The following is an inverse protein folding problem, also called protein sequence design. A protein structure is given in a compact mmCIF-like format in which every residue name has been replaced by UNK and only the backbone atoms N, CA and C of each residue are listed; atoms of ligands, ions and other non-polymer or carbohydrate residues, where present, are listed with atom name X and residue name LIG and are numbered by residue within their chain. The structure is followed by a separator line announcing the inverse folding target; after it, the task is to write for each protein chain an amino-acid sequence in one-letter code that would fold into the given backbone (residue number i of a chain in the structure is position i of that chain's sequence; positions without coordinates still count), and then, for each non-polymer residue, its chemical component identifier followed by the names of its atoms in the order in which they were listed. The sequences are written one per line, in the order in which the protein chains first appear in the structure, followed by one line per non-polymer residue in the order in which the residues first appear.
data_IF_282714456045
#
_entry.id   IF_282714456045
#
_cell.length_a   1.000
_cell.length_b   1.000
_cell.length_c   1.000
_cell.angle_alpha   90.00
_cell.angle_beta   90.00
_cell.angle_gamma   90.00
#
_symmetry.space_group_name_H-M   'P 1'
#
loop_
_entity.id
_entity.type
_entity.pdbx_description
1 polymer ?
#
# COMPACT_ATOMS: atom_id res chain seq x y z
N UNK A 1 -39.76 33.90 -30.68
CA UNK A 1 -38.54 33.38 -29.84
C UNK A 1 -38.43 33.28 -28.59
N UNK A 2 -39.10 32.63 -27.79
CA UNK A 2 -38.99 33.00 -26.41
C UNK A 2 -37.75 32.72 -25.63
N UNK A 3 -37.16 33.78 -25.38
CA UNK A 3 -36.09 33.53 -24.19
C UNK A 3 -36.07 32.37 -23.05
N UNK A 4 -35.17 31.45 -23.59
CA UNK A 4 -35.00 30.30 -22.37
C UNK A 4 -34.44 31.11 -21.48
N UNK A 5 -35.30 31.08 -19.76
CA UNK A 5 -33.96 31.89 -18.32
C UNK A 5 -33.13 31.32 -18.29
N UNK A 6 -32.29 31.92 -17.76
CA UNK A 6 -30.84 31.10 -17.80
C UNK A 6 -30.45 30.10 -16.57
N UNK A 7 -31.57 30.22 -15.42
CA UNK A 7 -31.72 29.55 -14.27
C UNK A 7 -31.48 27.75 -14.18
N UNK A 8 -31.48 27.03 -15.29
CA UNK A 8 -31.56 25.99 -15.09
C UNK A 8 -29.95 25.50 -15.73
N UNK A 9 -28.92 26.59 -16.41
CA UNK A 9 -27.95 26.22 -16.98
C UNK A 9 -27.14 26.55 -15.19
N UNK A 10 -27.35 27.64 -14.68
CA UNK A 10 -26.86 28.32 -13.68
C UNK A 10 -26.67 27.30 -12.29
N UNK A 11 -28.29 26.69 -12.06
CA UNK A 11 -28.14 25.29 -11.53
C UNK A 11 -27.27 24.02 -11.59
N UNK A 12 -27.03 24.04 -13.18
CA UNK A 12 -26.23 22.72 -13.44
C UNK A 12 -25.18 23.07 -13.62
N UNK A 13 -24.27 24.51 -13.18
CA UNK A 13 -22.83 24.75 -12.57
C UNK A 13 -22.70 24.53 -11.60
N UNK A 14 -23.31 24.70 -10.95
CA UNK A 14 -23.42 24.47 -9.63
C UNK A 14 -23.31 23.36 -8.62
N UNK A 15 -23.84 22.52 -9.31
CA UNK A 15 -23.84 21.13 -9.51
C UNK A 15 -22.24 20.15 -9.68
N UNK A 16 -21.76 20.70 -10.49
CA UNK A 16 -20.35 20.44 -11.01
C UNK A 16 -19.08 20.60 -9.66
N UNK A 17 -20.07 21.76 -8.53
CA UNK A 17 -18.60 22.14 -7.97
C UNK A 17 -18.59 21.56 -6.61
N UNK A 18 -19.97 20.09 -6.34
CA UNK A 18 -19.51 19.42 -5.24
C UNK A 18 -19.27 17.81 -6.07
N UNK A 19 -18.68 17.76 -7.13
CA UNK A 19 -18.06 15.94 -7.84
C UNK A 19 -16.86 16.57 -7.59
N UNK A 20 -16.03 16.88 -6.79
CA UNK A 20 -14.62 16.07 -6.36
C UNK A 20 -14.73 16.07 -5.00
N UNK A 21 -14.65 14.39 -4.62
CA UNK A 21 -14.44 13.82 -3.60
C UNK A 21 -13.21 13.24 -3.38
N UNK A 22 -12.18 13.75 -2.12
CA UNK A 22 -11.23 13.72 -2.29
C UNK A 22 -10.52 12.15 -1.97
N UNK A 23 -9.19 11.79 -3.45
CA UNK A 23 -8.74 10.66 -3.13
C UNK A 23 -8.16 10.04 -2.24
N UNK A 24 -7.10 10.63 -1.16
CA UNK A 24 -6.53 10.59 -0.21
C UNK A 24 -7.17 10.77 0.92
N UNK A 25 -7.23 10.50 2.04
CA UNK A 25 -7.49 10.14 3.21
C UNK A 25 -6.82 11.77 4.46
N UNK A 26 -7.39 12.04 4.98
CA UNK A 26 -6.22 12.75 6.36
C UNK A 26 -4.84 11.92 6.82
N UNK A 27 -4.24 12.71 7.25
CA UNK A 27 -3.08 12.26 8.02
C UNK A 27 -3.52 11.28 9.23
N UNK A 28 -2.95 10.04 9.80
CA UNK A 28 -2.99 8.90 10.85
C UNK A 28 -1.77 8.67 11.31
N UNK A 29 -1.49 9.08 12.17
CA UNK A 29 -0.41 8.76 12.85
C UNK A 29 -0.10 7.11 13.21
N UNK A 30 -1.18 6.08 13.70
CA UNK A 30 -1.40 4.56 13.63
C UNK A 30 -0.48 4.22 12.71
N UNK A 31 -1.78 4.45 11.04
CA UNK A 31 -1.17 4.15 9.96
C UNK A 31 0.66 4.27 9.31
N UNK A 32 0.85 5.65 9.93
CA UNK A 32 2.34 5.85 9.21
C UNK A 32 3.19 5.03 10.18
N UNK A 33 3.37 5.17 11.95
CA UNK A 33 3.43 3.90 12.64
C UNK A 33 3.39 2.58 12.58
N UNK A 34 2.23 1.96 11.91
CA UNK A 34 2.11 0.45 11.40
C UNK A 34 2.90 0.45 10.09
N UNK A 35 2.92 1.37 8.96
CA UNK A 35 3.85 0.85 7.94
C UNK A 35 5.68 1.35 8.09
N UNK A 36 5.93 2.09 8.67
CA UNK A 36 7.32 2.34 8.74
C UNK A 36 7.83 0.95 10.03
N UNK A 37 7.05 0.59 11.09
CA UNK A 37 7.16 -0.60 11.89
C UNK A 37 6.91 -1.87 11.14
N UNK A 38 6.15 -2.00 10.08
CA UNK A 38 6.04 -3.48 8.94
C UNK A 38 6.91 -3.47 7.83
N UNK A 39 7.32 -2.08 7.55
CA UNK A 39 8.83 -2.03 7.00
C UNK A 39 9.75 -2.86 7.25
N UNK A 40 10.44 -2.47 8.45
CA UNK A 40 11.43 -3.57 9.58
C UNK A 40 10.98 -4.92 9.66
N UNK A 41 10.58 -5.34 9.52
CA UNK A 41 9.63 -6.59 9.78
C UNK A 41 9.28 -7.43 8.57
N UNK A 42 9.19 -6.62 7.54
CA UNK A 42 9.53 -7.57 5.93
C UNK A 42 11.15 -7.22 5.90
N UNK A 43 11.41 -6.25 6.19
CA UNK A 43 13.23 -6.28 5.79
C UNK A 43 14.06 -7.53 6.43
N UNK A 44 13.63 -7.62 7.44
CA UNK A 44 14.13 -9.17 8.45
C UNK A 44 13.39 -10.58 8.14
N UNK A 45 11.99 -10.45 7.38
CA UNK A 45 11.99 -11.97 6.95
C UNK A 45 12.49 -12.32 5.46
N UNK A 46 12.57 -11.05 4.64
CA UNK A 46 13.59 -10.95 3.45
C UNK A 46 15.06 -11.38 3.68
N UNK A 47 15.55 -11.28 4.95
CA UNK A 47 16.74 -11.68 4.73
C UNK A 47 16.97 -13.21 5.19
N UNK A 48 15.85 -13.77 5.89
CA UNK A 48 15.80 -14.97 6.06
C UNK A 48 15.56 -15.94 4.52
N UNK A 49 15.04 -15.33 3.13
CA UNK A 49 15.30 -16.14 2.27
C UNK A 49 16.79 -16.56 1.78
N UNK A 50 17.43 -16.44 2.29
CA UNK A 50 18.77 -17.61 2.17
C UNK A 50 18.91 -19.32 2.80
N UNK A 51 17.57 -19.25 3.36
CA UNK A 51 17.42 -20.54 4.16
C UNK A 51 16.29 -20.62 3.54
N UNK A 52 15.76 -22.27 3.63
CA UNK A 52 14.36 -22.96 3.41
C UNK A 52 13.17 -22.04 3.40
N UNK A 53 12.64 -21.97 2.36
CA UNK A 53 11.14 -21.14 2.61
C UNK A 53 10.42 -22.28 3.82
N UNK A 54 10.34 -23.23 3.96
CA UNK A 54 9.69 -24.56 4.49
C UNK A 54 10.26 -24.07 6.52
N UNK A 55 11.44 -23.41 6.73
CA UNK A 55 12.20 -23.55 8.12
C UNK A 55 11.03 -22.14 8.18
N UNK A 56 10.98 -21.38 7.99
CA UNK A 56 10.33 -19.73 8.08
C UNK A 56 9.27 -19.71 8.14
N UNK A 57 8.49 -20.52 7.84
CA UNK A 57 6.76 -20.81 7.65
C UNK A 57 6.14 -19.91 9.11
N UNK A 58 6.50 -20.26 10.06
CA UNK A 58 6.33 -19.13 11.45
C UNK A 58 6.00 -17.90 11.01
N UNK A 59 7.38 -17.49 10.99
CA UNK A 59 7.58 -15.91 10.40
C UNK A 59 6.90 -15.44 9.30
N UNK A 60 6.50 -16.04 8.26
CA UNK A 60 5.91 -16.26 7.31
C UNK A 60 4.44 -16.11 7.40
N UNK A 61 3.92 -16.77 7.83
CA UNK A 61 2.60 -16.35 8.18
C UNK A 61 2.69 -15.53 9.49
N UNK A 62 3.14 -14.97 10.58
CA UNK A 62 3.16 -13.70 10.86
C UNK A 62 3.53 -12.57 10.22
N UNK A 63 4.08 -12.60 9.27
CA UNK A 63 4.52 -11.28 8.45
C UNK A 63 2.70 -11.69 7.33
N UNK A 64 2.51 -12.30 7.08
CA UNK A 64 1.06 -12.43 6.40
C UNK A 64 0.16 -11.46 7.15
N UNK A 65 -0.11 -11.86 8.18
CA UNK A 65 -1.23 -11.73 8.67
C UNK A 65 -1.22 -9.87 9.28
N UNK A 66 0.51 -9.50 9.41
CA UNK A 66 0.71 -8.04 9.61
C UNK A 66 0.32 -7.23 8.64
N UNK A 67 0.34 -7.67 7.30
CA UNK A 67 0.78 -7.00 5.83
C UNK A 67 -1.33 -6.85 5.64
N UNK A 68 -1.93 -8.33 6.27
CA UNK A 68 -3.24 -7.87 5.49
C UNK A 68 -4.04 -7.04 6.58
N UNK A 69 -3.76 -6.99 7.91
CA UNK A 69 -4.00 -6.01 8.98
C UNK A 69 -4.09 -4.61 8.84
N UNK A 70 -2.59 -4.48 8.05
CA UNK A 70 -2.46 -2.79 7.62
C UNK A 70 -3.06 -2.53 6.44
N UNK A 71 -3.43 -3.48 5.41
CA UNK A 71 -4.21 -2.91 4.30
C UNK A 71 -5.92 -3.01 5.07
N UNK A 72 -6.14 -3.79 5.59
CA UNK A 72 -7.44 -3.85 6.17
C UNK A 72 -7.98 -2.37 6.75
N UNK A 73 -7.10 -2.08 7.40
CA UNK A 73 -7.33 -0.96 8.31
C UNK A 73 -7.36 0.02 6.87
N UNK A 74 -5.94 0.28 6.07
CA UNK A 74 -6.25 1.04 4.92
C UNK A 74 -7.94 1.00 4.25
N UNK A 75 -7.98 0.32 4.02
CA UNK A 75 -9.49 -0.38 3.37
C UNK A 75 -11.16 0.26 3.91
N UNK A 76 -10.28 0.78 5.53
CA UNK A 76 -11.71 1.13 5.83
C UNK A 76 -11.57 2.43 6.46
N UNK A 77 -10.35 3.26 5.76
CA UNK A 77 -10.52 4.99 6.07
C UNK A 77 -11.37 5.55 4.81
N UNK A 78 -11.81 6.64 5.23
CA UNK A 78 -12.59 7.23 3.85
C UNK A 78 -11.64 8.10 3.22
N UNK A 79 -12.67 7.63 1.76
CA UNK A 79 -11.32 8.57 0.82
C UNK A 79 -9.67 8.14 0.54
N UNK A 80 -9.33 6.99 0.85
CA UNK A 80 -8.08 6.41 0.52
C UNK A 80 -7.68 6.15 -0.27
N UNK A 81 -8.12 5.95 -1.06
CA UNK A 81 -7.92 4.98 -2.83
C UNK A 81 -6.33 4.77 -3.00
N UNK A 82 -5.86 5.55 -2.86
CA UNK A 82 -4.44 6.10 -3.56
C UNK A 82 -3.55 4.63 -2.55
N UNK A 83 -3.71 5.30 -1.56
CA UNK A 83 -2.79 3.95 -0.25
C UNK A 83 -3.31 2.77 -0.49
N UNK A 84 -4.43 2.57 -0.71
CA UNK A 84 -5.18 0.68 -0.76
C UNK A 84 -4.39 0.48 -2.49
N UNK A 85 -4.50 1.53 -3.54
CA UNK A 85 -3.55 0.69 -4.46
C UNK A 85 -2.53 0.70 -4.51
N UNK A 86 -1.76 1.22 -3.64
CA UNK A 86 -0.29 1.13 -3.21
C UNK A 86 -0.01 0.05 -2.25
N UNK A 87 -0.96 -0.45 -1.23
CA UNK A 87 -0.96 -1.55 -0.35
C UNK A 87 -0.92 -2.81 -1.65
N UNK A 88 -1.99 -2.66 -2.49
CA UNK A 88 -2.79 -3.72 -3.38
C UNK A 88 -1.25 -3.89 -4.30
N UNK A 89 -0.36 -3.06 -4.54
CA UNK A 89 0.52 -3.16 -5.44
C UNK A 89 1.86 -4.25 -5.11
N UNK A 90 1.98 -3.57 -3.69
CA UNK A 90 2.73 -4.18 -2.57
C UNK A 90 3.00 -5.72 -2.64
N UNK A 91 1.65 -5.91 -2.24
CA UNK A 91 1.06 -7.42 -1.79
C UNK A 91 1.02 -8.28 -3.09
N UNK A 92 0.67 -8.05 -4.38
CA UNK A 92 0.36 -8.50 -5.55
C UNK A 92 1.85 -9.50 -5.72
N UNK A 93 0.45 -10.97 -5.61
CA UNK A 93 1.76 -11.98 -5.89
C UNK A 93 2.12 -12.25 -7.48
N UNK A 94 1.51 -11.39 -8.07
CA UNK A 94 1.69 -11.42 -9.74
C UNK A 94 3.06 -10.41 -10.02
N UNK A 95 3.02 -9.32 -9.56
CA UNK A 95 4.09 -8.41 -9.37
C UNK A 95 5.82 -8.59 -8.35
N UNK A 96 6.35 -7.96 -8.72
CA UNK A 96 8.13 -7.82 -8.28
C UNK A 96 8.08 -7.31 -7.03
N UNK A 97 6.99 -6.61 -6.53
CA UNK A 97 7.10 -6.15 -4.70
C UNK A 97 7.11 -7.06 -3.41
N UNK A 98 6.68 -7.42 -2.50
CA UNK A 98 6.63 -8.19 -1.28
C UNK A 98 5.89 -9.45 -1.99
N UNK A 99 4.65 -9.01 -2.46
CA UNK A 99 3.57 -10.10 -2.89
C UNK A 99 4.60 -11.33 -4.03
N UNK A 100 5.25 -10.95 -5.21
CA UNK A 100 6.04 -11.52 -6.01
C UNK A 100 7.44 -12.09 -5.37
N UNK A 101 8.57 -11.74 -4.27
CA UNK A 101 8.60 -12.16 -3.44
C UNK A 101 8.55 -13.18 -3.05
N UNK A 102 7.61 -13.12 -2.10
CA UNK A 102 7.38 -14.37 -1.51
C UNK A 102 6.95 -15.49 -2.17
N UNK A 103 6.23 -14.83 -3.24
CA UNK A 103 5.91 -16.17 -4.17
C UNK A 103 7.25 -16.70 -4.83
N UNK A 104 8.18 -16.19 -5.64
CA UNK A 104 9.53 -16.94 -5.67
C UNK A 104 10.28 -17.53 -4.65
N UNK A 105 10.33 -17.19 -3.50
CA UNK A 105 11.10 -17.43 -2.30
C UNK A 105 9.97 -18.87 -2.13
N UNK A 106 8.56 -19.28 -2.25
CA UNK A 106 8.09 -20.21 -2.21
C UNK A 106 8.45 -21.44 -3.18
N UNK A 107 8.83 -20.71 -4.52
CA UNK A 107 8.67 -21.59 -5.73
C UNK A 107 10.24 -22.00 -5.54
N UNK A 108 11.26 -21.28 -5.21
CA UNK A 108 12.89 -21.48 -5.24
C UNK A 108 13.24 -22.37 -4.08
N UNK A 109 12.21 -22.03 -3.57
CA UNK A 109 12.68 -22.55 -1.86
C UNK A 109 13.73 -22.12 -1.09
N UNK A 110 14.87 -21.25 -1.82
CA UNK A 110 15.66 -20.41 -0.76
C UNK A 110 16.51 -19.57 -2.61
N UNK A 111 16.91 -18.08 -2.02
CA UNK A 111 17.26 -17.14 -2.88
C UNK A 111 18.93 -17.07 -2.71
N UNK A 112 19.20 -16.01 -3.24
CA UNK A 112 20.37 -15.85 -3.45
C UNK A 112 20.60 -14.81 -2.97
N UNK A 113 21.62 -14.00 -2.86
CA UNK A 113 22.22 -13.41 -1.37
C UNK A 113 21.80 -11.94 -2.37
N UNK A 114 22.43 -11.90 -3.47
CA UNK A 114 22.28 -10.55 -4.25
C UNK A 114 21.05 -10.19 -5.02
N UNK A 115 20.02 -11.59 -5.12
CA UNK A 115 18.61 -10.92 -5.13
C UNK A 115 17.78 -10.70 -4.06
N UNK A 116 18.43 -11.40 -3.09
CA UNK A 116 17.69 -10.95 -1.90
C UNK A 116 17.66 -9.01 -1.67
N UNK A 117 18.81 -8.88 -1.53
CA UNK A 117 19.61 -7.40 -1.17
C UNK A 117 18.71 -6.58 -2.66
N UNK A 118 18.86 -6.66 -3.78
CA UNK A 118 18.43 -6.05 -4.75
C UNK A 118 16.53 -5.79 -4.23
N UNK A 119 16.08 -6.95 -4.42
CA UNK A 119 14.65 -6.79 -4.23
C UNK A 119 14.26 -5.91 -2.40
N UNK A 120 14.78 -6.17 -1.73
CA UNK A 120 14.76 -5.45 -0.56
C UNK A 120 14.86 -4.04 -0.73
N UNK A 121 15.62 -3.33 -1.26
CA UNK A 121 16.18 -1.99 -1.65
C UNK A 121 14.43 -1.83 -2.32
N UNK A 122 14.02 -2.33 -3.39
CA UNK A 122 13.00 -1.96 -4.29
C UNK A 122 11.57 -2.47 -2.99
N UNK A 123 11.65 -3.08 -2.44
CA UNK A 123 10.50 -2.97 -1.44
C UNK A 123 10.51 -2.13 -0.25
N UNK A 124 11.66 -1.80 0.28
CA UNK A 124 11.87 -0.87 1.00
C UNK A 124 11.43 0.68 0.61
N UNK A 125 11.52 0.95 -1.11
CA UNK A 125 11.49 1.91 -1.37
C UNK A 125 9.80 2.30 -1.80
N UNK A 126 9.49 1.18 -1.83
CA UNK A 126 8.29 0.90 -1.97
C UNK A 126 7.07 0.91 -0.28
N UNK A 127 7.67 0.26 0.62
CA UNK A 127 7.12 0.98 1.90
C UNK A 127 7.39 2.28 2.21
N UNK A 128 8.85 2.99 2.00
CA UNK A 128 8.85 4.29 2.06
C UNK A 128 8.17 5.53 1.02
N UNK A 129 7.75 5.32 -0.01
CA UNK A 129 6.52 5.85 -0.72
C UNK A 129 5.21 5.70 -0.21
N UNK A 130 4.47 4.47 0.28
CA UNK A 130 3.58 4.86 1.59
C UNK A 130 3.71 5.61 2.74
N UNK A 131 4.29 5.57 3.41
CA UNK A 131 5.05 6.10 4.27
C UNK A 131 4.85 7.51 4.10
N UNK A 132 5.79 7.73 3.28
CA UNK A 132 6.03 9.48 2.20
C UNK A 132 4.55 10.02 2.33
N UNK A 133 4.00 9.31 1.20
CA UNK A 133 2.70 9.90 1.11
C UNK A 133 1.62 10.27 2.46
N UNK A 134 2.13 8.89 3.27
CA UNK A 134 0.76 9.20 4.73
C UNK A 134 1.55 10.50 5.23
N UNK A 135 2.75 10.64 5.64
CA UNK A 135 3.39 11.80 6.35
C UNK A 135 3.06 13.08 5.52
N UNK A 136 2.43 13.01 4.49
CA UNK A 136 2.58 14.29 3.36
C UNK A 136 0.89 14.50 3.40
N UNK A 137 0.05 13.81 3.99
CA UNK A 137 -1.40 14.18 3.74
C UNK A 137 -1.61 15.20 5.19
N UNK A 138 -2.96 15.50 4.66
CA UNK A 138 -3.40 17.00 5.38
C UNK A 138 -3.80 16.48 7.14
N UNK A 139 -3.23 17.11 8.01
CA UNK A 139 -3.26 17.07 9.46
C UNK A 139 -4.62 17.32 9.73
N UNK A 140 -5.06 16.93 11.05
CA UNK A 140 -6.06 17.10 11.90
C UNK A 140 -5.49 18.81 12.51
#
# INVERSE_FOLDING_TARGET
MKATKPYPLLLLLLLFLFACSPLISRYNEYAYQQTTALKVDVMLVMDMAADSFSTHQKELAALRVKVDKAYEYEIHRPNNRITIEMWQLLKDSSRNLLGGYLKRWQQDTKLNPVFIQEAKQQVGEAFDKIAELESGKVKN
#
